data_IF_322004908210
#
_entry.id   IF_322004908210
#
_cell.length_a   1.000
_cell.length_b   1.000
_cell.length_c   1.000
_cell.angle_alpha   90.00
_cell.angle_beta   90.00
_cell.angle_gamma   90.00
#
_symmetry.space_group_name_H-M   'P 1'
#
loop_
_entity.id
_entity.type
_entity.pdbx_description
1 polymer ?
#
# COMPACT_ATOMS: atom_id res chain seq x y z
N UNK A 1 9.13 -11.75 -28.44
CA UNK A 1 7.84 -11.30 -28.52
C UNK A 1 7.64 -9.77 -27.88
N UNK A 2 6.85 -9.25 -28.39
CA UNK A 2 6.41 -8.14 -28.17
C UNK A 2 5.46 -7.88 -27.31
N UNK A 3 5.31 -6.82 -26.19
CA UNK A 3 4.28 -6.76 -25.30
C UNK A 3 3.68 -5.34 -25.66
N UNK A 4 2.87 -4.63 -25.75
CA UNK A 4 1.91 -3.46 -26.14
C UNK A 4 1.18 -3.21 -25.22
N UNK A 5 1.27 -2.29 -24.09
CA UNK A 5 0.23 -1.83 -23.80
C UNK A 5 0.01 0.25 -24.28
N UNK A 6 -0.95 -0.27 -25.79
CA UNK A 6 -1.19 1.23 -26.20
C UNK A 6 -1.69 2.33 -25.43
N UNK A 7 -1.95 3.61 -25.01
CA UNK A 7 -2.60 4.65 -24.47
C UNK A 7 -2.35 4.42 -22.94
N UNK A 8 -1.79 3.37 -21.95
CA UNK A 8 -1.61 3.27 -20.88
C UNK A 8 -0.47 4.33 -20.31
N UNK A 9 -0.16 5.11 -19.13
CA UNK A 9 0.30 5.19 -18.73
C UNK A 9 1.42 4.86 -18.02
N UNK A 10 2.59 4.86 -17.41
CA UNK A 10 3.91 4.46 -16.85
C UNK A 10 3.58 4.09 -15.43
N UNK A 11 2.41 5.26 -15.27
CA UNK A 11 2.55 5.17 -13.48
C UNK A 11 1.39 4.27 -13.02
N UNK A 12 0.91 3.31 -13.30
CA UNK A 12 -0.16 1.71 -13.23
C UNK A 12 0.94 0.69 -13.68
N UNK A 13 0.63 -0.10 -12.55
CA UNK A 13 1.37 -1.71 -12.79
C UNK A 13 0.54 -2.60 -13.32
N UNK A 14 -1.34 -2.15 -13.24
CA UNK A 14 -2.07 -2.85 -13.71
C UNK A 14 -2.63 -2.68 -15.65
N UNK A 15 -1.46 -3.07 -15.92
CA UNK A 15 -1.66 -2.96 -17.28
C UNK A 15 -1.69 -4.36 -17.88
N UNK A 16 -2.85 -4.49 -18.54
CA UNK A 16 -3.01 -6.14 -19.55
C UNK A 16 -1.56 -6.60 -19.91
N UNK A 17 -0.66 -5.69 -20.81
CA UNK A 17 0.44 -6.29 -21.42
C UNK A 17 1.48 -6.55 -20.68
N UNK A 18 1.85 -5.66 -19.41
CA UNK A 18 2.91 -6.20 -17.86
C UNK A 18 2.42 -7.24 -17.27
N UNK A 19 1.25 -7.55 -16.96
CA UNK A 19 0.17 -8.44 -16.49
C UNK A 19 0.82 -10.02 -17.17
N UNK A 20 0.51 -9.75 -18.32
CA UNK A 20 0.56 -10.75 -19.11
C UNK A 20 2.54 -11.02 -19.11
N UNK A 21 3.49 -10.46 -19.78
CA UNK A 21 4.97 -10.26 -19.47
C UNK A 21 5.19 -11.00 -17.82
N UNK A 22 4.56 -10.27 -16.91
CA UNK A 22 4.87 -10.91 -16.06
C UNK A 22 4.61 -12.27 -15.23
N UNK A 23 3.08 -12.87 -15.99
CA UNK A 23 3.20 -14.26 -15.97
C UNK A 23 3.62 -14.87 -17.13
N UNK A 24 4.07 -14.37 -18.14
CA UNK A 24 5.27 -15.28 -18.93
C UNK A 24 6.66 -15.58 -18.59
N UNK A 25 7.25 -14.77 -17.79
CA UNK A 25 8.23 -14.39 -16.64
C UNK A 25 8.55 -15.70 -15.91
N UNK A 26 7.26 -15.90 -15.20
CA UNK A 26 7.18 -16.61 -13.74
C UNK A 26 7.06 -17.97 -14.42
N UNK A 27 6.65 -18.20 -15.35
CA UNK A 27 6.29 -19.44 -16.23
C UNK A 27 7.76 -20.14 -17.15
N UNK A 28 8.73 -19.05 -16.56
CA UNK A 28 9.74 -19.24 -17.23
C UNK A 28 9.96 -19.38 -18.95
N UNK A 29 8.93 -18.69 -19.79
CA UNK A 29 8.50 -18.39 -21.07
C UNK A 29 10.01 -17.04 -21.67
N UNK A 30 10.29 -16.56 -20.59
CA UNK A 30 10.86 -15.84 -21.21
C UNK A 30 12.26 -15.19 -20.24
N UNK A 31 13.58 -15.24 -21.01
CA UNK A 31 15.10 -15.36 -20.32
C UNK A 31 15.34 -14.22 -20.43
N UNK A 32 15.25 -12.93 -21.15
CA UNK A 32 15.55 -11.85 -21.47
C UNK A 32 14.22 -10.35 -21.38
N UNK A 33 14.16 -9.56 -20.57
CA UNK A 33 13.42 -8.77 -20.58
C UNK A 33 14.11 -7.49 -21.65
N UNK A 34 13.69 -6.87 -22.60
CA UNK A 34 14.29 -5.62 -23.17
C UNK A 34 13.36 -4.12 -23.17
N UNK A 35 13.70 -3.28 -22.89
CA UNK A 35 12.82 -2.20 -22.89
C UNK A 35 13.73 -1.25 -23.47
N UNK A 36 12.98 0.17 -24.22
CA UNK A 36 14.09 1.18 -24.42
C UNK A 36 14.44 2.08 -23.27
N UNK A 37 13.79 2.41 -22.29
CA UNK A 37 13.87 3.12 -21.24
C UNK A 37 13.37 2.94 -20.28
N UNK A 38 13.54 2.80 -18.91
CA UNK A 38 13.12 2.38 -17.88
C UNK A 38 11.40 2.86 -17.15
N UNK A 39 11.22 4.24 -17.68
CA UNK A 39 9.86 4.45 -17.41
C UNK A 39 8.85 3.90 -18.63
N UNK A 40 9.77 3.25 -19.95
CA UNK A 40 8.29 2.81 -20.35
C UNK A 40 8.18 1.37 -19.62
N UNK A 41 9.15 0.42 -18.36
CA UNK A 41 8.47 -0.52 -17.70
C UNK A 41 7.41 0.08 -16.27
N UNK A 42 8.35 1.35 -15.54
CA UNK A 42 7.61 2.29 -14.70
C UNK A 42 7.97 3.35 -14.38
N UNK A 43 6.99 3.91 -14.53
CA UNK A 43 7.44 5.71 -14.08
C UNK A 43 7.64 5.54 -12.33
N UNK A 44 7.45 4.65 -11.61
CA UNK A 44 7.70 4.71 -10.00
C UNK A 44 9.29 3.70 -10.06
N UNK A 45 9.97 4.39 -8.99
CA UNK A 45 11.22 3.81 -9.09
C UNK A 45 11.13 2.53 -7.94
N UNK A 46 10.13 2.69 -7.43
CA UNK A 46 9.92 1.24 -6.37
C UNK A 46 9.18 0.13 -7.14
N UNK A 47 8.12 0.73 -8.15
CA UNK A 47 7.55 -0.64 -9.24
C UNK A 47 9.07 -0.78 -9.75
N UNK A 48 10.03 -0.09 -10.57
CA UNK A 48 10.71 -0.41 -11.10
C UNK A 48 12.06 -1.45 -10.81
N UNK A 49 12.01 -1.24 -9.96
CA UNK A 49 12.62 -2.07 -8.71
C UNK A 49 12.42 -3.55 -8.58
N UNK A 50 11.14 -3.57 -8.02
CA UNK A 50 10.30 -4.33 -7.53
C UNK A 50 10.20 -5.26 -8.69
N UNK A 51 10.14 -4.91 -9.67
CA UNK A 51 9.76 -5.60 -11.03
C UNK A 51 10.75 -6.38 -11.50
N UNK A 52 12.37 -5.57 -11.51
CA UNK A 52 13.54 -6.01 -11.57
C UNK A 52 14.03 -7.07 -10.95
N UNK A 53 14.13 -6.63 -9.39
CA UNK A 53 14.31 -8.09 -8.18
C UNK A 53 13.50 -9.38 -7.81
N UNK A 54 12.01 -8.95 -8.10
CA UNK A 54 11.37 -9.58 -7.18
C UNK A 54 10.65 -10.54 -8.71
N UNK A 55 10.30 -9.87 -9.46
CA UNK A 55 9.90 -10.36 -10.77
C UNK A 55 11.18 -11.35 -12.05
N UNK A 56 11.94 -10.18 -12.30
CA UNK A 56 12.62 -10.77 -13.38
C UNK A 56 13.84 -11.87 -13.15
N UNK A 57 14.53 -11.22 -12.28
CA UNK A 57 15.93 -11.60 -11.65
C UNK A 57 15.69 -12.73 -10.62
N UNK A 58 13.76 -12.86 -9.42
CA UNK A 58 14.20 -13.83 -8.84
C UNK A 58 13.54 -15.36 -9.91
N UNK A 59 13.03 -14.73 -11.05
CA UNK A 59 12.68 -16.13 -12.24
C UNK A 59 14.05 -16.32 -13.37
N UNK A 60 14.96 -15.47 -12.76
CA UNK A 60 16.11 -15.70 -13.62
C UNK A 60 16.03 -15.66 -15.17
N UNK A 61 15.37 -14.11 -15.48
CA UNK A 61 15.35 -13.14 -16.46
C UNK A 61 16.10 -11.93 -16.29
N UNK A 62 16.76 -12.10 -17.35
CA UNK A 62 17.66 -10.21 -17.46
C UNK A 62 16.72 -9.68 -17.46
N UNK A 63 17.47 -7.99 -17.01
CA UNK A 63 16.41 -7.22 -17.31
C UNK A 63 17.51 -5.93 -18.44
N UNK A 64 17.34 -5.17 -19.70
CA UNK A 64 18.06 -4.45 -20.16
C UNK A 64 17.18 -3.41 -20.47
N UNK A 65 17.79 -1.98 -20.17
CA UNK A 65 17.40 -0.96 -20.21
C UNK A 65 18.10 -0.11 -21.52
N UNK A 66 17.65 0.09 -23.10
CA UNK A 66 18.79 0.22 -24.04
C UNK A 66 19.34 1.63 -23.59
N UNK A 67 18.42 2.68 -23.14
CA UNK A 67 19.06 4.06 -23.08
C UNK A 67 19.85 4.46 -22.43
N UNK A 68 19.41 3.78 -21.28
CA UNK A 68 20.41 4.24 -19.89
C UNK A 68 21.41 3.01 -19.82
N UNK A 69 22.16 1.74 -20.85
CA UNK A 69 22.46 0.84 -20.57
C UNK A 69 22.90 -0.24 -19.78
N UNK A 70 21.50 -0.07 -18.91
CA UNK A 70 21.29 -0.99 -18.00
C UNK A 70 21.30 -2.55 -18.16
N UNK A 71 22.08 -3.23 -17.75
CA UNK A 71 22.02 -4.41 -18.30
C UNK A 71 22.39 -5.67 -17.05
N UNK A 72 21.31 -6.08 -16.51
CA UNK A 72 21.29 -6.93 -15.27
C UNK A 72 22.12 -8.07 -15.22
N UNK A 73 22.49 -8.71 -16.30
CA UNK A 73 23.83 -9.68 -16.50
C UNK A 73 25.15 -8.98 -16.54
N UNK A 74 25.19 -7.88 -16.67
CA UNK A 74 26.35 -7.47 -16.17
C UNK A 74 27.17 -6.48 -15.16
N UNK A 75 28.55 -7.14 -14.51
CA UNK A 75 28.51 -6.02 -12.98
C UNK A 75 28.16 -5.00 -12.89
N UNK A 76 28.59 -4.22 -13.96
CA UNK A 76 27.71 -2.97 -13.59
C UNK A 76 26.32 -2.40 -13.58
N UNK A 77 25.47 -3.60 -14.19
CA UNK A 77 23.80 -3.34 -14.15
C UNK A 77 23.49 -4.27 -12.66
N UNK A 78 24.11 -4.94 -12.17
CA UNK A 78 23.98 -5.27 -10.92
C UNK A 78 24.58 -4.07 -9.74
N UNK A 79 25.20 -4.02 -10.08
CA UNK A 79 25.95 -2.16 -9.11
C UNK A 79 24.32 -1.10 -9.11
N UNK A 80 24.23 -1.27 -10.61
CA UNK A 80 22.98 0.10 -10.66
C UNK A 80 21.57 -0.06 -10.09
N UNK A 81 21.37 -1.39 -9.68
CA UNK A 81 20.24 -2.47 -8.63
C UNK A 81 20.45 -1.35 -7.75
N UNK A 82 21.31 -1.38 -6.81
CA UNK A 82 21.61 -0.74 -5.33
C UNK A 82 21.69 0.62 -5.44
N UNK A 83 21.47 1.62 -6.72
CA UNK A 83 21.41 3.23 -6.73
C UNK A 83 19.95 3.11 -6.90
N UNK A 84 19.49 2.35 -7.88
CA UNK A 84 17.87 2.54 -7.67
C UNK A 84 16.72 2.02 -6.46
N UNK A 85 17.87 1.13 -5.62
CA UNK A 85 17.33 0.83 -4.40
C UNK A 85 17.22 2.14 -3.22
N UNK A 86 18.24 2.92 -3.31
CA UNK A 86 18.78 4.11 -2.86
C UNK A 86 17.67 5.10 -3.27
N UNK A 87 17.43 5.38 -4.45
CA UNK A 87 16.25 6.52 -5.02
C UNK A 87 14.81 5.85 -4.66
N UNK A 88 14.48 4.72 -4.68
CA UNK A 88 12.99 4.47 -4.11
C UNK A 88 12.97 3.95 -2.68
N UNK A 89 13.84 3.97 -1.96
CA UNK A 89 13.69 4.41 -0.32
C UNK A 89 13.33 6.16 -0.55
N UNK A 90 14.21 7.13 -0.85
CA UNK A 90 14.62 8.27 -0.93
C UNK A 90 12.85 8.94 -1.40
N UNK A 91 11.91 8.49 -2.90
CA UNK A 91 10.83 8.44 -3.01
C UNK A 91 9.77 8.24 -1.86
N UNK A 92 10.13 7.27 -1.13
CA UNK A 92 9.45 6.82 -0.11
C UNK A 92 8.95 7.39 0.80
N UNK A 93 10.21 7.84 1.07
CA UNK A 93 10.57 8.93 2.58
C UNK A 93 9.95 9.94 2.29
N UNK A 94 9.97 10.82 0.78
CA UNK A 94 9.42 12.03 0.23
C UNK A 94 7.74 12.12 0.38
N UNK A 95 7.55 11.03 -0.08
CA UNK A 95 5.87 10.70 -0.08
C UNK A 95 5.46 10.73 1.19
N UNK A 96 5.88 10.03 2.52
CA UNK A 96 5.87 10.01 3.99
C UNK A 96 5.45 11.33 4.43
N UNK A 97 6.84 12.35 4.05
CA UNK A 97 7.09 13.62 4.56
C UNK A 97 5.76 14.35 4.24
N UNK A 98 5.18 14.60 2.60
CA UNK A 98 4.28 14.91 1.62
C UNK A 98 3.04 14.66 3.07
N UNK A 99 2.86 13.45 3.08
CA UNK A 99 1.38 12.71 3.62
C UNK A 99 1.77 13.29 5.29
N UNK A 100 2.82 13.75 6.02
CA UNK A 100 2.78 14.22 7.06
C UNK A 100 2.39 15.51 7.13
N UNK A 101 2.96 16.18 6.62
CA UNK A 101 2.60 17.75 6.42
C UNK A 101 1.45 18.39 6.04
N UNK A 102 0.45 17.33 4.90
CA UNK A 102 -0.70 17.40 4.69
C UNK A 102 -1.61 16.92 5.75
N UNK A 103 -1.20 15.60 6.48
CA UNK A 103 -1.78 15.66 7.74
C UNK A 103 -1.57 16.69 9.20
N UNK A 104 -0.24 17.19 8.75
CA UNK A 104 -0.53 18.14 10.08
C UNK A 104 -0.98 19.55 9.70
N UNK A 105 -1.26 20.02 8.39
CA UNK A 105 -1.98 21.05 7.75
C UNK A 105 -3.43 20.72 7.95
N UNK A 106 -4.10 19.57 7.92
CA UNK A 106 -5.52 19.38 8.17
C UNK A 106 -5.74 19.44 9.60
N UNK A 107 -4.75 19.17 10.49
CA UNK A 107 -4.78 18.89 12.02
C UNK A 107 -5.51 20.06 12.90
N UNK A 108 -4.20 21.15 11.78
CA UNK A 108 -4.25 22.67 11.88
C UNK A 108 -6.04 23.37 12.20
N UNK A 109 -6.10 22.91 11.05
CA UNK A 109 -7.54 23.36 9.98
C UNK A 109 -8.41 22.48 11.19
N UNK A 110 -8.16 21.87 12.48
CA UNK A 110 -9.25 21.01 13.32
C UNK A 110 -10.07 19.77 12.13
N UNK A 111 -9.76 19.67 11.25
CA UNK A 111 -10.30 18.12 9.88
C UNK A 111 -9.93 16.89 10.79
N UNK A 112 -10.16 16.11 10.51
CA UNK A 112 -9.97 14.92 10.80
C UNK A 112 -9.09 14.51 9.11
N UNK A 113 -7.75 13.67 10.33
CA UNK A 113 -7.05 13.65 9.29
C UNK A 113 -6.87 12.16 8.63
N UNK A 114 -7.97 11.44 8.85
CA UNK A 114 -8.11 10.10 7.94
C UNK A 114 -7.78 9.00 8.76
N UNK A 115 -7.88 8.20 7.88
CA UNK A 115 -7.93 6.71 9.06
C UNK A 115 -9.14 6.32 9.03
N UNK A 116 -9.71 4.82 9.94
CA UNK A 116 -11.04 4.58 10.76
C UNK A 116 -11.43 5.79 11.78
N UNK A 117 -12.70 5.85 11.18
CA UNK A 117 -13.30 7.24 12.67
C UNK A 117 -13.51 6.21 13.46
N UNK A 118 -13.26 6.75 14.87
CA UNK A 118 -13.05 6.09 16.00
C UNK A 118 -14.74 5.95 16.37
N UNK A 119 -14.69 4.96 16.61
CA UNK A 119 -16.28 4.48 17.51
C UNK A 119 -17.43 5.65 17.71
N UNK A 120 -18.43 5.81 17.58
CA UNK A 120 -19.15 6.55 18.42
C UNK A 120 -19.27 8.17 17.38
N UNK A 121 -18.68 8.00 16.10
CA UNK A 121 -18.27 8.60 15.16
C UNK A 121 -18.62 8.11 13.78
N UNK A 122 -19.27 8.73 12.72
CA UNK A 122 -19.21 8.60 11.45
C UNK A 122 -18.69 9.76 10.49
N UNK A 123 -17.74 9.14 9.73
CA UNK A 123 -17.08 10.33 8.74
C UNK A 123 -18.08 10.39 7.25
N UNK A 124 -18.78 11.46 7.54
CA UNK A 124 -19.01 11.88 6.25
C UNK A 124 -19.00 13.23 5.52
N UNK A 125 -18.48 13.56 4.50
CA UNK A 125 -18.25 14.51 3.97
C UNK A 125 -17.16 15.48 4.61
N UNK A 126 -16.41 14.77 4.81
CA UNK A 126 -15.14 15.59 5.75
C UNK A 126 -14.78 15.45 6.68
N UNK A 127 -16.25 15.71 7.42
CA UNK A 127 -16.02 15.43 8.95
C UNK A 127 -17.01 14.88 9.87
N UNK A 128 -16.06 14.44 11.12
CA UNK A 128 -17.02 13.54 11.97
C UNK A 128 -18.47 13.53 12.32
N UNK A 129 -19.33 12.97 12.28
CA UNK A 129 -20.21 13.08 12.84
C UNK A 129 -20.85 12.28 14.00
N UNK A 130 -21.72 12.52 15.07
CA UNK A 130 -21.93 11.28 15.82
C UNK A 130 -22.54 10.59 15.56
N UNK A 131 -22.15 9.45 16.02
CA UNK A 131 -23.29 7.77 15.75
C UNK A 131 -24.18 8.17 17.17
N UNK A 132 -24.99 8.03 17.03
CA UNK A 132 -26.13 8.17 18.66
C UNK A 132 -25.60 6.55 19.02
N UNK A 133 -26.32 5.71 18.26
CA UNK A 133 -25.88 3.78 18.22
C UNK A 133 -24.62 3.74 19.55
N UNK A 134 -23.00 4.28 18.54
CA UNK A 134 -22.29 3.59 18.54
C UNK A 134 -21.81 4.72 20.10
N UNK A 135 -22.44 5.85 19.94
CA UNK A 135 -21.99 6.98 21.14
C UNK A 135 -22.51 6.33 22.71
N UNK A 136 -23.88 5.93 22.60
CA UNK A 136 -24.47 5.21 23.94
C UNK A 136 -23.11 3.74 24.00
N UNK A 137 -22.74 2.91 23.05
CA UNK A 137 -21.90 1.83 23.33
C UNK A 137 -20.40 2.62 24.27
N UNK A 138 -20.10 3.48 24.02
CA UNK A 138 -18.78 4.48 24.16
C UNK A 138 -18.77 4.99 25.94
N UNK A 139 -20.57 5.20 26.10
CA UNK A 139 -20.17 6.14 27.06
C UNK A 139 -20.72 4.74 28.40
N UNK A 140 -21.76 3.54 27.45
CA UNK A 140 -21.84 2.42 28.97
C UNK A 140 -19.81 1.97 28.94
N UNK A 141 -19.42 1.70 28.19
CA UNK A 141 -18.07 1.43 28.68
C UNK A 141 -17.36 2.19 29.85
N UNK A 142 -17.91 3.64 29.37
CA UNK A 142 -17.16 4.58 30.59
C UNK A 142 -17.68 4.21 31.74
N UNK A 143 -18.79 4.18 31.80
CA UNK A 143 -19.63 3.79 33.33
C UNK A 143 -19.25 2.23 33.82
N UNK A 144 -18.83 1.14 33.03
CA UNK A 144 -18.71 0.47 33.69
C UNK A 144 -17.06 0.26 33.75
N UNK A 145 -15.76 1.20 33.19
CA UNK A 145 -14.87 1.38 34.00
C UNK A 145 -14.51 2.23 35.11
N UNK A 146 -15.77 2.61 35.12
CA UNK A 146 -15.96 3.73 36.67
C UNK A 146 -16.37 2.64 37.97
N UNK A 147 -17.04 1.84 37.16
CA UNK A 147 -17.67 0.68 38.36
C UNK A 147 -16.26 -0.46 38.70
N UNK A 148 -15.13 -0.18 38.19
CA UNK A 148 -13.83 -0.85 38.22
C UNK A 148 -14.17 -2.35 37.68
N UNK A 149 -14.77 -2.34 36.73
CA UNK A 149 -15.08 -3.21 35.62
C UNK A 149 -13.61 -3.57 34.52
N UNK A 150 -12.81 -4.58 34.95
CA UNK A 150 -11.98 -4.88 33.82
C UNK A 150 -12.02 -4.80 32.45
N UNK A 151 -11.15 -4.08 31.15
CA UNK A 151 -11.50 -4.24 29.89
C UNK A 151 -11.73 -5.54 29.38
N UNK A 152 -11.38 -6.55 29.78
CA UNK A 152 -12.10 -8.08 29.41
C UNK A 152 -12.91 -8.44 29.42
N UNK A 153 -13.84 -7.57 30.78
CA UNK A 153 -14.79 -7.82 31.34
C UNK A 153 -15.76 -7.74 30.09
N UNK A 154 -15.50 -5.90 30.11
CA UNK A 154 -16.22 -4.98 29.35
C UNK A 154 -16.36 -5.69 28.12
N UNK A 155 -15.17 -6.31 27.40
CA UNK A 155 -15.58 -6.89 25.72
C UNK A 155 -16.19 -7.67 25.93
N UNK A 156 -16.07 -8.59 26.92
CA UNK A 156 -17.08 -10.19 26.76
C UNK A 156 -18.68 -9.49 27.26
N UNK A 157 -19.06 -8.64 27.88
CA UNK A 157 -20.07 -8.32 28.22
C UNK A 157 -20.69 -7.82 26.95
N UNK A 158 -19.83 -7.00 26.35
CA UNK A 158 -20.74 -6.20 24.89
C UNK A 158 -20.78 -7.09 23.83
N UNK A 159 -19.48 -8.58 23.75
CA UNK A 159 -19.91 -9.44 22.97
C UNK A 159 -21.24 -10.11 22.97
N UNK A 160 -21.33 -10.51 24.95
CA UNK A 160 -22.61 -11.05 25.22
C UNK A 160 -24.05 -9.88 24.54
N UNK A 161 -23.89 -9.12 24.72
CA UNK A 161 -25.19 -8.00 24.20
C UNK A 161 -24.97 -8.05 22.51
N UNK A 162 -24.13 -8.45 22.04
CA UNK A 162 -23.63 -8.41 20.32
C UNK A 162 -23.60 -7.45 19.85
N UNK A 163 -23.01 -6.74 20.31
CA UNK A 163 -22.34 -5.34 19.99
C UNK A 163 -20.99 -5.69 19.17
N UNK A 164 -20.98 -4.63 18.01
CA UNK A 164 -19.61 -5.42 16.98
C UNK A 164 -18.94 -4.28 16.86
N UNK A 165 -17.40 -4.46 16.49
CA UNK A 165 -16.58 -3.48 16.48
C UNK A 165 -16.95 -3.14 15.11
N UNK A 166 -16.72 -1.52 14.69
CA UNK A 166 -16.85 -0.98 13.85
C UNK A 166 -16.43 -1.15 12.06
N UNK A 167 -15.56 -2.25 12.31
CA UNK A 167 -14.77 -2.97 11.43
C UNK A 167 -14.71 -4.52 11.17
N UNK A 168 -15.89 -5.20 11.92
CA UNK A 168 -16.39 -6.76 12.07
C UNK A 168 -16.49 -7.23 10.59
N UNK A 169 -16.62 -6.35 9.69
CA UNK A 169 -17.48 -6.99 8.53
C UNK A 169 -15.85 -6.71 7.11
N UNK A 170 -14.76 -6.54 7.85
CA UNK A 170 -13.18 -6.59 6.87
C UNK A 170 -12.69 -7.30 8.01
N UNK A 171 -13.01 -8.73 7.67
CA UNK A 171 -11.78 -10.06 8.44
C UNK A 171 -10.61 -10.02 8.33
N UNK A 172 -9.83 -9.32 6.92
CA UNK A 172 -8.65 -9.34 6.53
C UNK A 172 -7.85 -8.55 6.91
N UNK A 173 -7.69 -7.69 8.11
CA UNK A 173 -7.40 -6.91 8.79
C UNK A 173 -6.85 -7.27 10.08
N UNK A 174 -7.24 -8.15 10.50
CA UNK A 174 -7.13 -8.73 11.94
C UNK A 174 -6.29 -10.03 11.57
N UNK A 175 -6.37 -10.84 10.21
CA UNK A 175 -5.38 -11.64 10.06
C UNK A 175 -3.30 -11.89 10.20
N UNK A 176 -3.07 -10.47 10.33
CA UNK A 176 -1.90 -10.10 9.99
C UNK A 176 -1.21 -10.03 11.21
N UNK A 177 -1.37 -10.55 12.24
CA UNK A 177 -0.13 -10.20 13.64
C UNK A 177 -0.63 -11.83 14.33
#
# INVERSE_FOLDING_TARGET
KIYTDAGFSGGNTERPALQNLIRDVKNGKVERVVVYTLDRLSRSQLDTLYLIEKVFLANSCDFVSMSENFDTGSPFGRAMIGILAVFAQLEREQIKERMMMGNEARAKEGKYCGGCSPIGYDYINGELKLNDFEALQVREAFELILENMSPRKIAKFFNEKGYKTKYCDNPARYLGK
#
